data_IF_920024490460
#
_entry.id   IF_920024490460
#
_cell.length_a   1.000
_cell.length_b   1.000
_cell.length_c   1.000
_cell.angle_alpha   90.00
_cell.angle_beta   90.00
_cell.angle_gamma   90.00
#
_symmetry.space_group_name_H-M   'P 1'
#
loop_
_entity.id
_entity.type
_entity.pdbx_description
1 polymer ?
#
# COMPACT_ATOMS: atom_id res chain seq x y z
N UNK A 1 -18.06 7.32 11.51
CA UNK A 1 -18.48 6.05 11.58
C UNK A 1 -17.55 5.50 10.37
N UNK A 2 -16.42 4.46 10.87
CA UNK A 2 -15.39 3.99 9.72
C UNK A 2 -16.13 3.16 8.87
N UNK A 3 -16.30 3.06 7.80
CA UNK A 3 -17.01 1.95 7.00
C UNK A 3 -16.20 0.89 6.62
N UNK A 4 -16.15 -0.02 7.51
CA UNK A 4 -15.88 -1.88 7.29
C UNK A 4 -15.80 -2.01 5.86
N UNK A 5 -15.02 -2.07 5.06
CA UNK A 5 -15.60 -2.69 3.61
C UNK A 5 -15.65 -3.89 3.91
N UNK A 6 -16.60 -5.03 3.88
CA UNK A 6 -16.30 -5.99 4.40
C UNK A 6 -16.44 -6.62 2.53
N UNK A 7 -15.17 -7.51 2.64
CA UNK A 7 -15.02 -8.46 1.41
C UNK A 7 -16.23 -9.82 1.42
N UNK A 8 -16.27 -9.75 0.04
CA UNK A 8 -17.24 -11.17 0.14
C UNK A 8 -16.49 -12.37 0.55
N UNK A 9 -16.92 -13.08 1.39
CA UNK A 9 -16.62 -14.57 2.18
C UNK A 9 -15.88 -15.37 0.62
N UNK A 10 -14.50 -15.55 0.74
CA UNK A 10 -13.87 -16.42 -0.07
C UNK A 10 -12.96 -15.27 -1.08
N UNK A 11 -13.20 -14.00 -1.35
CA UNK A 11 -11.94 -13.43 -1.90
C UNK A 11 -11.00 -12.98 -1.06
N UNK A 12 -9.89 -13.34 -1.36
CA UNK A 12 -8.54 -12.42 -0.54
C UNK A 12 -8.42 -10.89 -0.84
N UNK A 13 -8.01 -9.96 -0.35
CA UNK A 13 -7.55 -8.92 -1.04
C UNK A 13 -6.65 -8.82 -1.45
N UNK A 14 -6.68 -8.29 -2.74
CA UNK A 14 -5.59 -8.38 -3.85
C UNK A 14 -4.94 -6.55 -3.52
N UNK A 15 -3.57 -6.72 -3.42
CA UNK A 15 -2.87 -5.69 -3.40
C UNK A 15 -3.73 -3.96 -4.09
N UNK A 16 -4.12 -4.47 -5.28
CA UNK A 16 -4.92 -3.37 -5.97
C UNK A 16 -6.04 -2.73 -5.38
N UNK A 17 -6.99 -3.55 -5.15
CA UNK A 17 -8.37 -3.51 -4.21
C UNK A 17 -7.92 -2.93 -2.37
N UNK A 18 -6.86 -3.47 -2.15
CA UNK A 18 -6.29 -2.81 -0.90
C UNK A 18 -5.47 -1.55 -1.35
N UNK A 19 -5.13 -0.77 -2.49
CA UNK A 19 -4.38 0.23 -2.53
C UNK A 19 -5.46 0.91 -2.96
N UNK A 20 -6.57 0.51 -3.75
CA UNK A 20 -7.51 1.85 -4.07
C UNK A 20 -8.81 1.98 -3.13
N UNK A 21 -9.05 0.94 -2.04
CA UNK A 21 -9.66 1.49 -0.66
C UNK A 21 -8.85 2.44 0.28
N UNK A 22 -7.92 2.50 -0.07
CA UNK A 22 -6.70 3.32 0.97
C UNK A 22 -6.60 4.28 0.45
N UNK A 23 -6.67 4.46 -0.61
CA UNK A 23 -6.64 5.90 -1.50
C UNK A 23 -7.86 6.79 -1.50
N UNK A 24 -9.20 5.91 -1.83
CA UNK A 24 -10.57 6.34 -1.32
C UNK A 24 -10.76 7.13 0.19
N UNK A 25 -10.03 6.15 1.09
CA UNK A 25 -10.56 6.18 2.37
C UNK A 25 -9.59 7.95 2.79
N UNK A 26 -8.74 8.49 1.91
CA UNK A 26 -8.42 9.62 2.02
C UNK A 26 -9.05 10.82 2.12
N UNK A 27 -9.01 12.02 2.82
CA UNK A 27 -9.79 13.08 2.73
C UNK A 27 -9.48 14.37 1.97
N UNK A 28 -8.08 14.31 2.00
CA UNK A 28 -7.41 15.17 1.20
C UNK A 28 -6.86 15.10 -0.20
N UNK A 29 -7.63 15.98 -1.46
CA UNK A 29 -6.87 15.67 -2.73
C UNK A 29 -5.52 15.69 -3.02
N UNK A 30 -5.12 16.81 -2.37
CA UNK A 30 -3.24 16.63 -2.76
C UNK A 30 -2.97 15.36 -1.95
N UNK A 31 -2.78 14.98 -0.76
CA UNK A 31 -2.65 13.66 -0.15
C UNK A 31 -2.73 12.50 -1.02
N UNK A 32 -3.84 12.06 -1.29
CA UNK A 32 -4.70 10.99 -2.19
C UNK A 32 -3.70 11.64 -3.69
N UNK A 33 -3.37 12.16 -4.32
CA UNK A 33 -2.52 12.20 -5.72
C UNK A 33 -1.37 11.72 -4.92
N UNK A 34 -0.51 12.44 -3.72
CA UNK A 34 0.73 12.07 -3.54
C UNK A 34 0.95 10.70 -3.52
N UNK A 35 -0.29 10.52 -2.51
CA UNK A 35 0.05 8.71 -2.15
C UNK A 35 0.07 8.21 -3.19
N UNK A 36 -1.13 8.34 -4.06
CA UNK A 36 -1.17 7.17 -5.15
C UNK A 36 -0.20 6.87 -6.20
N UNK A 37 1.14 7.62 -6.24
CA UNK A 37 2.24 7.60 -6.90
C UNK A 37 2.90 6.76 -6.15
N UNK A 38 3.03 6.63 -4.72
CA UNK A 38 3.67 5.83 -4.17
C UNK A 38 2.99 4.29 -3.87
N UNK A 39 1.77 4.54 -3.42
CA UNK A 39 0.72 3.14 -3.33
C UNK A 39 0.57 2.33 -4.86
N UNK A 40 0.45 3.08 -5.54
CA UNK A 40 -0.07 2.74 -7.20
C UNK A 40 1.16 2.40 -7.74
N UNK A 41 2.63 2.60 -7.82
CA UNK A 41 3.50 1.96 -8.37
C UNK A 41 4.28 0.99 -7.58
N UNK A 42 3.97 0.94 -6.52
CA UNK A 42 4.15 -0.42 -5.89
C UNK A 42 3.09 -1.54 -5.79
N UNK A 43 1.84 -0.97 -5.87
CA UNK A 43 0.69 -1.93 -6.03
C UNK A 43 1.58 -2.87 -7.77
N UNK A 44 1.58 -2.38 -8.57
CA UNK A 44 1.63 -2.11 -10.20
C UNK A 44 2.54 -3.31 -9.73
N UNK A 45 3.60 -3.11 -9.16
CA UNK A 45 5.28 -3.78 -9.27
C UNK A 45 4.98 -5.25 -8.69
N UNK A 46 4.44 -5.13 -7.51
CA UNK A 46 3.70 -6.43 -6.70
C UNK A 46 3.12 -7.44 -7.42
N UNK A 47 2.25 -6.83 -8.77
CA UNK A 47 1.04 -7.39 -9.11
C UNK A 47 0.32 -7.14 -8.76
N UNK A 48 -0.97 -6.62 -9.60
CA UNK A 48 -2.15 -5.96 -8.87
C UNK A 48 -3.08 -7.28 -8.42
N UNK A 49 -3.05 -7.97 -9.39
CA UNK A 49 -4.19 -9.31 -8.71
C UNK A 49 -3.78 -10.23 -7.47
N UNK A 50 -2.63 -9.71 -7.57
CA UNK A 50 -2.17 -11.08 -6.19
C UNK A 50 -2.70 -10.87 -5.23
N UNK A 51 -3.20 -12.12 -4.05
CA UNK A 51 -3.67 -11.57 -2.76
C UNK A 51 -2.42 -11.15 -1.62
N UNK A 52 -2.85 -9.57 -1.23
CA UNK A 52 -2.10 -8.82 -0.19
C UNK A 52 -1.03 -10.06 0.80
N UNK A 53 -2.23 -10.65 1.65
CA UNK A 53 -1.51 -11.76 2.73
C UNK A 53 -0.34 -12.58 1.87
N UNK A 54 0.04 -12.64 0.91
CA UNK A 54 0.88 -13.89 0.26
C UNK A 54 2.27 -12.76 -0.18
N UNK A 55 2.36 -10.97 -0.08
CA UNK A 55 3.58 -10.55 -0.09
C UNK A 55 4.38 -10.37 1.51
N UNK A 56 5.25 -11.03 0.80
CA UNK A 56 6.34 -10.34 2.03
C UNK A 56 7.24 -9.19 2.42
N UNK A 57 6.94 -8.93 3.90
CA UNK A 57 7.94 -7.76 4.23
C UNK A 57 9.29 -7.31 3.00
N UNK A 58 10.00 -8.34 2.76
CA UNK A 58 11.55 -7.59 2.26
C UNK A 58 10.85 -7.54 0.72
N UNK A 59 10.08 -7.75 0.00
CA UNK A 59 9.21 -7.64 -1.45
C UNK A 59 8.82 -6.51 -1.75
N UNK A 60 8.75 -6.01 -0.01
CA UNK A 60 7.77 -4.47 -0.13
C UNK A 60 9.13 -3.72 0.06
N UNK A 61 10.37 -3.67 0.54
CA UNK A 61 12.07 -3.49 1.14
C UNK A 61 12.19 -3.07 -0.19
N UNK A 62 12.53 -4.40 -1.34
CA UNK A 62 13.10 -4.34 -2.55
C UNK A 62 12.32 -3.85 -3.75
N UNK A 63 11.03 -3.79 -3.68
CA UNK A 63 10.06 -3.10 -4.28
C UNK A 63 10.43 -1.35 -4.47
N UNK A 64 10.46 -0.87 -3.38
CA UNK A 64 11.03 0.24 -2.59
C UNK A 64 12.13 0.86 -3.28
N UNK A 65 13.12 0.01 -2.99
CA UNK A 65 14.69 -0.03 -3.46
C UNK A 65 14.63 -0.08 -4.76
N UNK A 66 13.95 -0.75 -6.09
CA UNK A 66 13.90 -0.66 -7.48
C UNK A 66 13.38 0.40 -7.81
N UNK A 67 12.19 0.60 -7.37
CA UNK A 67 11.31 2.07 -7.68
C UNK A 67 12.32 3.38 -7.61
N UNK A 68 12.88 3.46 -6.42
CA UNK A 68 13.48 5.05 -5.38
C UNK A 68 14.80 4.79 -5.32
N UNK A 69 15.16 3.77 -5.04
CA UNK A 69 16.71 3.53 -4.44
C UNK A 69 17.75 4.72 -5.01
N UNK A 70 17.46 5.27 -6.46
CA UNK A 70 18.37 6.14 -6.84
C UNK A 70 17.89 7.45 -6.39
N UNK A 71 16.77 7.82 -6.00
CA UNK A 71 15.96 8.95 -5.79
C UNK A 71 16.60 9.95 -4.80
N UNK A 72 16.29 11.21 -5.04
CA UNK A 72 16.88 12.08 -4.07
C UNK A 72 15.90 11.63 -2.64
N UNK A 73 16.70 12.26 -1.60
CA UNK A 73 16.06 11.26 -0.29
C UNK A 73 15.32 11.71 0.24
N UNK A 74 14.51 12.79 -0.25
CA UNK A 74 13.20 13.83 0.12
C UNK A 74 11.93 12.96 -0.64
N UNK A 75 12.44 12.57 -1.86
CA UNK A 75 11.20 11.60 -2.82
C UNK A 75 11.38 10.24 -2.19
N UNK A 76 12.55 9.72 -1.86
CA UNK A 76 12.48 8.35 -1.38
C UNK A 76 11.87 8.43 0.00
N UNK A 77 11.65 9.49 0.90
CA UNK A 77 11.38 9.28 2.14
C UNK A 77 9.72 9.28 1.75
N UNK A 78 8.64 10.53 1.17
CA UNK A 78 7.94 10.07 0.49
C UNK A 78 7.12 9.49 -0.02
N UNK A 79 8.09 8.58 -1.09
CA UNK A 79 7.34 7.12 -1.40
C UNK A 79 7.33 6.10 0.19
N UNK A 80 8.41 6.07 0.37
CA UNK A 80 8.78 5.11 1.84
C UNK A 80 6.74 5.47 2.85
N UNK A 81 6.75 6.94 2.98
CA UNK A 81 5.77 7.07 4.21
C UNK A 81 4.48 7.05 3.45
N UNK A 82 4.35 6.99 2.20
CA UNK A 82 2.88 6.63 1.58
C UNK A 82 2.65 5.01 1.60
N UNK A 83 3.81 4.66 1.29
CA UNK A 83 3.68 3.08 1.27
C UNK A 83 3.23 2.15 2.65
N UNK A 84 3.93 2.89 3.81
CA UNK A 84 3.65 2.19 5.26
C UNK A 84 2.27 3.34 5.99
N UNK A 85 2.06 4.06 5.38
CA UNK A 85 0.71 4.69 5.47
C UNK A 85 -0.61 3.66 5.27
N UNK A 86 0.17 3.32 3.83
CA UNK A 86 -1.12 2.15 3.18
C UNK A 86 -1.19 0.33 4.27
N UNK A 87 0.27 0.12 4.27
CA UNK A 87 -0.04 -1.04 5.08
C UNK A 87 0.03 -1.06 6.73
N UNK A 88 0.22 0.10 7.34
CA UNK A 88 -0.76 -0.03 8.29
C UNK A 88 -1.86 0.55 8.67
N UNK A 89 -2.71 0.99 7.54
CA UNK A 89 -3.89 1.08 7.68
C UNK A 89 -4.95 -0.03 7.29
N UNK A 90 -4.14 -1.21 6.36
CA UNK A 90 -4.39 -2.64 6.20
C UNK A 90 -4.57 -2.96 7.19
N UNK A 91 -3.49 -2.99 8.19
CA UNK A 91 -3.43 -3.73 9.47
C UNK A 91 -4.54 -3.29 10.71
N UNK A 92 -4.79 -2.32 10.68
CA UNK A 92 -5.21 -1.46 11.61
C UNK A 92 -6.75 -2.34 11.40
N UNK A 93 -7.11 -2.59 9.75
CA UNK A 93 -8.29 -2.75 9.87
C UNK A 93 -8.54 -4.33 9.72
N UNK A 94 -7.32 -5.41 10.09
CA UNK A 94 -7.23 -6.58 10.35
C UNK A 94 -6.91 -7.18 8.54
N UNK A 95 -6.79 -6.72 7.95
CA UNK A 95 -6.24 -7.49 6.48
C UNK A 95 -5.00 -8.24 6.46
N UNK A 96 -5.14 -8.94 6.22
CA UNK A 96 -3.32 -10.10 6.43
C UNK A 96 -2.67 -9.52 4.87
N UNK A 97 -1.53 -9.43 5.68
CA UNK A 97 -0.54 -8.34 4.47
C UNK A 97 1.05 -8.33 4.98
N UNK A 98 1.62 -7.91 4.62
CA UNK A 98 3.25 -7.89 4.47
C UNK A 98 3.19 -6.86 5.86
N UNK A 99 3.97 -6.64 7.08
CA UNK A 99 3.74 -5.79 7.93
C UNK A 99 4.82 -4.62 7.93
N UNK A 100 4.99 -3.29 8.17
CA UNK A 100 5.51 -2.59 8.35
C UNK A 100 6.83 -2.81 9.63
N UNK A 101 7.93 -3.25 9.45
CA UNK A 101 8.79 -2.68 10.13
C UNK A 101 9.07 -1.51 11.16
N UNK A 102 9.08 -1.66 11.96
CA UNK A 102 8.83 -0.25 12.95
C UNK A 102 10.44 0.79 12.91
#
# INVERSE_FOLDING_TARGET
MPAVVQLPAGKALTVRTAADVFLDSLNNPNTTRSYGIGVGKTAERLGEGRPLATVADDEIGETLELLWGTSAVNTWNARRTSVLSWLSWCAERGYDGPAVPA
#
